data_IF_664822853099
#
_entry.id   IF_664822853099
#
_cell.length_a   1.000
_cell.length_b   1.000
_cell.length_c   1.000
_cell.angle_alpha   90.00
_cell.angle_beta   90.00
_cell.angle_gamma   90.00
#
_symmetry.space_group_name_H-M   'P 1'
#
loop_
_entity.id
_entity.type
_entity.pdbx_description
1 polymer ?
#
# COMPACT_ATOMS: atom_id res chain seq x y z
N UNK A 1 -26.24 12.93 3.19
CA UNK A 1 -25.07 13.47 3.55
C UNK A 1 -24.22 14.83 3.45
N UNK A 2 -23.95 15.63 4.11
CA UNK A 2 -23.56 16.75 4.44
C UNK A 2 -21.95 16.81 3.77
N UNK A 3 -21.46 16.97 3.02
CA UNK A 3 -19.85 16.78 2.48
C UNK A 3 -19.14 18.56 3.03
N UNK A 4 -18.11 18.02 4.19
CA UNK A 4 -17.34 19.53 4.32
C UNK A 4 -16.82 20.17 3.09
N UNK A 5 -16.34 21.05 2.59
CA UNK A 5 -15.38 21.78 1.95
C UNK A 5 -14.30 21.28 1.56
N UNK A 6 -13.45 20.70 2.37
CA UNK A 6 -12.53 19.86 2.35
C UNK A 6 -12.74 18.50 1.48
N UNK A 7 -13.38 17.30 2.06
CA UNK A 7 -14.30 16.50 1.44
C UNK A 7 -14.64 17.01 -0.02
N UNK A 8 -15.01 18.00 0.01
CA UNK A 8 -15.72 17.86 -2.05
C UNK A 8 -14.28 18.34 -2.41
N UNK A 9 -13.40 19.18 -1.63
CA UNK A 9 -11.78 19.14 -2.70
C UNK A 9 -11.03 17.31 -3.07
N UNK A 10 -11.41 16.51 -2.00
CA UNK A 10 -10.46 15.68 -1.89
C UNK A 10 -11.23 14.84 -3.23
N UNK A 11 -12.66 14.77 -3.21
CA UNK A 11 -13.70 14.30 -4.28
C UNK A 11 -13.16 14.61 -5.63
N UNK A 12 -12.86 15.60 -5.28
CA UNK A 12 -12.74 16.39 -7.46
C UNK A 12 -11.55 15.47 -7.40
N UNK A 13 -10.43 15.61 -6.82
CA UNK A 13 -9.22 15.47 -6.84
C UNK A 13 -9.27 13.57 -7.28
N UNK A 14 -9.72 13.00 -6.43
CA UNK A 14 -9.99 11.57 -6.77
C UNK A 14 -10.75 11.48 -7.97
N UNK A 15 -11.34 12.46 -8.55
CA UNK A 15 -11.99 12.30 -10.08
C UNK A 15 -11.02 12.08 -11.18
N UNK A 16 -10.49 13.47 -10.75
CA UNK A 16 -9.65 14.31 -11.43
C UNK A 16 -8.53 12.78 -12.26
N UNK A 17 -8.06 12.26 -10.77
CA UNK A 17 -7.15 10.71 -10.93
C UNK A 17 -7.87 9.97 -11.91
N UNK A 18 -8.37 9.31 -11.39
CA UNK A 18 -9.55 8.34 -12.58
C UNK A 18 -9.58 8.54 -14.06
N UNK A 19 -10.15 9.67 -14.05
CA UNK A 19 -9.85 10.07 -15.52
C UNK A 19 -8.46 10.45 -16.17
N UNK A 20 -7.86 11.19 -15.52
CA UNK A 20 -5.85 11.12 -15.87
C UNK A 20 -5.62 9.59 -15.67
N UNK A 21 -5.70 8.24 -14.50
CA UNK A 21 -5.42 6.99 -15.33
C UNK A 21 -6.00 6.31 -16.07
N UNK A 22 -7.42 6.61 -17.07
CA UNK A 22 -8.26 5.85 -17.70
C UNK A 22 -7.45 6.73 -19.17
N UNK A 23 -6.84 7.92 -18.74
CA UNK A 23 -6.53 8.61 -20.22
C UNK A 23 -4.97 7.89 -20.81
N UNK A 24 -4.34 7.41 -19.27
CA UNK A 24 -3.06 6.58 -19.60
C UNK A 24 -3.55 5.36 -20.04
N UNK A 25 -4.55 4.76 -20.06
CA UNK A 25 -4.56 3.27 -19.61
C UNK A 25 -3.78 2.84 -18.79
N UNK A 26 -3.80 3.34 -17.76
CA UNK A 26 -3.39 2.34 -15.89
C UNK A 26 -4.55 2.03 -15.60
N UNK A 27 -4.04 0.51 -15.27
CA UNK A 27 -5.14 0.06 -14.58
C UNK A 27 -4.64 -1.05 -13.35
N UNK A 28 -3.45 -0.64 -12.99
CA UNK A 28 -2.51 -1.30 -11.73
C UNK A 28 -2.13 -0.19 -11.13
N UNK A 29 -2.76 0.21 -9.89
CA UNK A 29 -2.86 1.28 -8.89
C UNK A 29 -2.02 1.03 -7.65
N UNK A 30 -0.69 1.10 -7.31
CA UNK A 30 -0.55 0.92 -5.67
C UNK A 30 -0.39 2.22 -5.05
N UNK A 31 -0.85 1.97 -3.83
CA UNK A 31 -1.01 3.17 -2.75
C UNK A 31 0.27 2.99 -1.68
N UNK A 32 1.04 3.65 -1.55
CA UNK A 32 2.17 3.76 -0.62
C UNK A 32 1.80 3.57 0.85
N UNK A 33 0.03 4.06 1.07
CA UNK A 33 -0.49 3.98 2.52
C UNK A 33 -2.01 2.81 2.28
N UNK A 34 -2.28 2.39 3.53
CA UNK A 34 -3.77 1.47 3.67
C UNK A 34 -4.72 3.04 3.49
N UNK A 35 -4.39 3.48 4.21
CA UNK A 35 -5.68 4.39 4.01
C UNK A 35 -5.85 5.34 2.83
N UNK A 36 -5.04 5.45 1.99
CA UNK A 36 -4.57 6.21 0.63
C UNK A 36 -5.69 4.86 -0.28
N UNK A 37 -5.17 3.81 -0.03
CA UNK A 37 -5.96 2.31 -0.96
C UNK A 37 -7.21 2.44 -0.49
N UNK A 38 -7.96 2.82 0.84
CA UNK A 38 -9.31 2.79 1.44
C UNK A 38 -9.94 4.07 1.00
N UNK A 39 -9.29 4.89 1.01
CA UNK A 39 -10.32 6.10 0.30
C UNK A 39 -10.37 6.20 -1.09
N UNK A 40 -9.51 5.45 -1.55
CA UNK A 40 -9.87 5.53 -3.71
C UNK A 40 -10.44 4.49 -4.04
N UNK A 41 -10.42 3.11 -3.05
CA UNK A 41 -11.69 1.93 -3.08
C UNK A 41 -13.20 2.77 -2.90
N UNK A 42 -13.49 3.20 -1.82
CA UNK A 42 -14.48 3.78 -0.91
C UNK A 42 -15.00 4.48 -2.33
N UNK A 43 -13.98 5.42 -2.85
CA UNK A 43 -14.74 6.94 -3.74
C UNK A 43 -14.87 6.40 -5.21
N UNK A 44 -14.04 5.57 -5.74
CA UNK A 44 -13.92 5.60 -6.93
C UNK A 44 -14.31 3.58 -7.45
N UNK A 45 -14.26 2.74 -6.31
CA UNK A 45 -14.87 1.43 -6.53
C UNK A 45 -13.53 0.37 -6.83
N UNK A 46 -13.79 -0.55 -7.24
CA UNK A 46 -12.87 -1.67 -7.50
C UNK A 46 -13.24 -2.17 -9.14
N UNK A 47 -13.86 -1.38 -9.67
CA UNK A 47 -14.69 -2.45 -10.87
C UNK A 47 -13.71 -1.87 -11.99
N UNK A 48 -13.32 -0.59 -11.87
CA UNK A 48 -12.38 -0.30 -13.05
C UNK A 48 -10.92 -0.40 -13.22
N UNK A 49 -10.15 0.22 -11.94
CA UNK A 49 -9.12 -0.50 -11.30
C UNK A 49 -8.49 -1.68 -10.64
N UNK A 50 -7.53 -1.93 -10.64
CA UNK A 50 -6.75 -3.03 -9.54
C UNK A 50 -6.15 -2.13 -8.61
N UNK A 51 -6.76 -1.74 -7.39
CA UNK A 51 -6.06 -0.92 -6.75
C UNK A 51 -5.71 -1.84 -5.42
N UNK A 52 -4.23 -1.64 -5.14
CA UNK A 52 -3.71 -2.66 -3.66
C UNK A 52 -2.48 -1.79 -3.15
N UNK A 53 -2.21 -1.74 -2.04
CA UNK A 53 -1.50 -0.97 -0.68
C UNK A 53 -0.15 -1.91 -0.80
N UNK A 54 0.31 -1.28 -0.28
CA UNK A 54 1.88 -1.66 0.54
C UNK A 54 2.19 -1.88 1.93
N UNK A 55 2.44 -3.28 2.61
CA UNK A 55 2.02 -3.33 4.02
C UNK A 55 2.89 -4.96 4.05
N UNK A 56 2.25 -4.76 5.52
CA UNK A 56 1.60 -6.19 6.33
C UNK A 56 0.57 -7.11 6.19
N UNK A 57 0.81 -8.11 6.70
CA UNK A 57 -1.22 -8.73 6.66
C UNK A 57 -1.91 -7.71 7.23
N UNK A 58 -3.10 -7.38 6.78
CA UNK A 58 -3.93 -7.04 7.66
C UNK A 58 -5.36 -7.54 7.93
N UNK A 59 -6.03 -6.79 8.67
CA UNK A 59 -7.53 -7.33 8.41
C UNK A 59 -8.81 -7.59 7.04
N UNK A 60 -8.17 -6.14 6.87
CA UNK A 60 -8.90 -5.61 5.29
C UNK A 60 -8.35 -6.84 4.09
N UNK A 61 -7.64 -7.60 4.10
CA UNK A 61 -6.98 -8.22 3.32
C UNK A 61 -7.67 -9.75 3.33
N UNK A 62 -8.67 -10.17 4.56
CA UNK A 62 -9.96 -10.96 4.42
C UNK A 62 -10.82 -10.06 3.91
N UNK A 63 -11.43 -8.94 4.40
CA UNK A 63 -12.72 -7.89 4.27
C UNK A 63 -12.57 -7.58 2.58
N UNK A 64 -11.80 -7.71 2.56
CA UNK A 64 -12.15 -6.77 0.72
C UNK A 64 -11.55 -7.66 -0.48
N UNK A 65 -11.57 -7.37 -1.70
CA UNK A 65 -11.37 -7.29 -3.02
C UNK A 65 -9.72 -7.69 -3.29
N UNK A 66 -8.90 -7.18 -2.01
CA UNK A 66 -8.12 -7.29 -2.42
C UNK A 66 -6.76 -8.36 -3.82
N UNK A 67 -7.05 -8.24 -4.95
CA UNK A 67 -6.42 -8.87 -5.76
C UNK A 67 -4.61 -9.13 -5.59
N UNK A 68 -4.13 -8.51 -5.54
CA UNK A 68 -2.76 -8.54 -4.72
C UNK A 68 -2.56 -7.44 -3.80
N UNK A 69 -1.31 -7.96 -3.01
CA UNK A 69 -0.74 -6.85 -1.97
C UNK A 69 0.93 -6.71 -2.15
N UNK A 70 1.48 -5.45 -2.23
CA UNK A 70 2.82 -5.76 -1.71
C UNK A 70 3.69 -5.44 -0.47
N UNK A 71 3.94 -7.25 -0.53
CA UNK A 71 3.87 -7.45 1.51
C UNK A 71 5.37 -6.95 1.62
N UNK A 72 5.15 -6.41 3.09
CA UNK A 72 6.32 -6.28 3.52
C UNK A 72 6.24 -7.09 5.11
N UNK A 73 7.58 -7.74 5.25
CA UNK A 73 7.63 -8.58 6.48
C UNK A 73 8.08 -7.31 7.91
N UNK A 74 7.26 -6.59 8.61
CA UNK A 74 7.94 -5.79 9.22
C UNK A 74 8.38 -6.10 10.45
N UNK A 75 7.71 -7.25 10.83
CA UNK A 75 8.52 -8.73 12.38
C UNK A 75 9.60 -8.53 11.65
N UNK A 76 9.91 -9.33 10.62
CA UNK A 76 11.31 -9.99 10.40
C UNK A 76 12.09 -8.30 9.84
N UNK A 77 11.51 -7.29 9.43
CA UNK A 77 12.66 -6.08 9.27
C UNK A 77 13.22 -5.43 10.82
N UNK A 78 12.00 -5.58 11.88
CA UNK A 78 12.55 -5.14 13.27
C UNK A 78 13.87 -6.58 13.81
N UNK A 79 13.37 -7.15 14.11
CA UNK A 79 14.17 -8.29 14.21
C UNK A 79 15.65 -8.33 13.57
N UNK A 80 15.82 -7.98 11.91
CA UNK A 80 17.14 -7.54 11.05
C UNK A 80 17.47 -6.19 11.90
N UNK A 81 17.11 -5.31 12.06
CA UNK A 81 17.13 -3.85 12.91
C UNK A 81 17.69 -4.32 13.99
N UNK A 82 17.21 -4.87 15.11
CA UNK A 82 18.06 -4.87 16.43
C UNK A 82 18.61 -5.79 16.51
N UNK A 83 19.31 -6.84 15.57
CA UNK A 83 20.43 -7.36 15.04
C UNK A 83 21.43 -6.02 14.98
N UNK A 84 21.42 -5.61 13.48
CA UNK A 84 22.16 -4.27 13.26
C UNK A 84 22.41 -3.38 14.33
N UNK A 85 21.44 -3.19 15.10
CA UNK A 85 21.70 -1.90 16.23
C UNK A 85 22.71 -2.94 17.01
N UNK A 86 22.50 -3.87 17.84
CA UNK A 86 23.73 -4.82 18.32
C UNK A 86 24.76 -4.77 17.83
N UNK A 87 25.14 -5.16 16.42
CA UNK A 87 26.50 -5.27 15.91
C UNK A 87 27.03 -4.17 16.16
N UNK A 88 26.69 -2.67 15.59
CA UNK A 88 26.87 -1.86 15.56
C UNK A 88 27.66 -1.28 16.87
N UNK A 89 26.83 -1.84 17.61
CA UNK A 89 27.44 -1.28 18.97
C UNK A 89 28.67 -2.08 19.41
N UNK A 90 28.83 -3.11 19.09
CA UNK A 90 29.89 -4.21 19.13
C UNK A 90 31.34 -4.25 18.58
N UNK A 91 31.10 -3.63 17.03
CA UNK A 91 31.98 -3.79 16.26
C UNK A 91 32.12 -2.23 15.52
N UNK A 92 31.11 -1.49 16.03
CA UNK A 92 31.64 0.17 15.35
C UNK A 92 31.69 0.15 13.99
N UNK A 93 30.94 -0.63 13.10
CA UNK A 93 31.10 -1.08 11.77
C UNK A 93 29.59 -0.41 11.27
N UNK A 94 29.40 0.35 10.33
CA UNK A 94 27.93 0.93 9.68
C UNK A 94 27.34 -0.39 9.32
N UNK A 95 26.25 -0.42 9.47
CA UNK A 95 25.33 -1.53 9.04
C UNK A 95 24.31 -1.15 8.26
N UNK A 96 23.93 -1.65 6.78
CA UNK A 96 23.28 -1.62 5.99
C UNK A 96 22.72 -2.98 5.42
N UNK A 97 21.06 -3.19 5.10
CA UNK A 97 20.61 -4.05 4.43
C UNK A 97 19.30 -4.00 3.59
N UNK A 98 19.18 -4.44 2.22
CA UNK A 98 18.59 -4.32 1.48
C UNK A 98 17.58 -5.71 1.84
N UNK A 99 16.24 -4.58 2.29
CA UNK A 99 14.97 -5.85 2.11
C UNK A 99 14.22 -6.29 0.94
N UNK A 100 14.01 -7.31 0.21
CA UNK A 100 13.30 -7.51 -1.19
C UNK A 100 11.88 -7.85 -0.70
N UNK A 101 11.09 -6.93 -1.06
CA UNK A 101 9.53 -7.10 -1.08
C UNK A 101 8.66 -8.00 -2.01
N UNK A 102 7.88 -9.07 -1.50
CA UNK A 102 7.16 -9.76 -2.23
C UNK A 102 5.57 -9.92 -3.00
N UNK A 103 4.80 -10.35 -3.99
CA UNK A 103 3.76 -9.84 -4.08
C UNK A 103 2.82 -10.97 -3.49
N UNK A 104 2.03 -11.12 -2.55
CA UNK A 104 1.11 -11.66 -2.49
C UNK A 104 -0.38 -11.69 -2.75
N UNK A 105 -0.56 -12.73 -3.10
CA UNK A 105 -2.22 -12.65 -4.11
C UNK A 105 -3.24 -13.95 -3.82
N UNK A 106 -4.86 -13.33 -3.35
CA UNK A 106 -5.39 -14.68 -3.46
C UNK A 106 -6.19 -15.05 -4.49
N UNK A 107 -5.44 -14.61 -5.83
CA UNK A 107 -5.87 -15.58 -6.91
C UNK A 107 -4.61 -16.71 -6.74
N UNK A 108 -5.55 -18.06 -6.36
CA UNK A 108 -4.94 -19.10 -6.76
C UNK A 108 -4.83 -19.89 -8.27
N UNK A 109 -3.96 -19.77 -8.58
CA UNK A 109 -4.01 -21.17 -9.67
C UNK A 109 -4.96 -22.13 -9.36
#
# INVERSE_FOLDING_TARGET
MVLTIEGKKDLAALVELSKNLKNLGIRNVVCSTHETYVSITTTLGTKEFNVTDIGYQSIYDNIKNYKAKIFIDYPRIGLIIDKMITDVKETGELQEKVINTMIISSDKN
#
